data_IF_316831425126
#
_entry.id   IF_316831425126
#
_cell.length_a   1.000
_cell.length_b   1.000
_cell.length_c   1.000
_cell.angle_alpha   90.00
_cell.angle_beta   90.00
_cell.angle_gamma   90.00
#
_symmetry.space_group_name_H-M   'P 1'
#
loop_
_entity.id
_entity.type
_entity.pdbx_description
1 polymer ?
#
# COMPACT_ATOMS: atom_id res chain seq x y z
N UNK A 1 -7.78 2.09 1.28
CA UNK A 1 -8.54 2.54 1.88
C UNK A 1 -8.76 3.01 3.17
N UNK A 2 -8.33 3.97 4.10
CA UNK A 2 -8.58 4.43 5.58
C UNK A 2 -9.60 4.64 5.96
N UNK A 3 -10.71 4.31 6.41
CA UNK A 3 -11.98 5.33 6.69
C UNK A 3 -11.72 6.03 7.78
N UNK A 4 -10.60 5.47 8.79
CA UNK A 4 -10.15 6.37 10.33
C UNK A 4 -10.03 7.58 9.36
N UNK A 5 -8.86 7.59 8.86
CA UNK A 5 -8.58 8.90 8.50
C UNK A 5 -8.72 9.58 7.39
N UNK A 6 -9.67 8.90 7.00
CA UNK A 6 -10.11 10.03 5.96
C UNK A 6 -9.12 9.63 4.20
N UNK A 7 -8.57 8.87 4.06
CA UNK A 7 -7.85 8.83 3.29
C UNK A 7 -8.13 7.83 2.45
N UNK A 8 -7.35 8.08 1.04
CA UNK A 8 -7.20 6.84 -0.12
C UNK A 8 -5.56 6.96 -0.12
N UNK A 9 -5.17 5.63 -0.34
CA UNK A 9 -4.15 5.26 -0.90
C UNK A 9 -4.19 4.23 -2.25
N UNK A 10 -3.09 4.82 -2.78
CA UNK A 10 -3.09 4.10 -4.27
C UNK A 10 -2.01 4.01 -4.62
N UNK A 11 -1.41 3.38 -5.78
CA UNK A 11 0.31 2.98 -6.67
C UNK A 11 -0.59 3.75 -7.72
N UNK A 12 -0.08 4.57 -8.37
CA UNK A 12 0.50 4.89 -9.48
C UNK A 12 1.33 4.19 -10.54
N UNK A 13 1.36 3.85 -11.88
CA UNK A 13 3.00 3.08 -12.71
C UNK A 13 2.94 4.38 -13.52
N UNK A 14 4.60 4.87 -13.64
CA UNK A 14 5.78 5.44 -14.42
C UNK A 14 5.94 4.60 -15.16
N UNK A 15 6.83 3.14 -14.94
CA UNK A 15 7.21 2.47 -15.83
C UNK A 15 7.71 0.96 -14.99
N UNK A 16 8.09 0.24 -15.70
CA UNK A 16 8.44 -1.28 -15.58
C UNK A 16 9.22 -1.02 -14.00
N UNK A 17 9.92 0.10 -14.18
CA UNK A 17 10.32 -0.42 -12.72
C UNK A 17 9.57 0.91 -11.64
N UNK A 18 9.69 1.51 -12.06
CA UNK A 18 8.90 2.78 -11.14
C UNK A 18 7.55 3.00 -11.06
N UNK A 19 7.29 2.80 -9.75
CA UNK A 19 5.59 3.48 -9.23
C UNK A 19 5.52 4.01 -8.58
N UNK A 20 4.71 5.34 -7.85
CA UNK A 20 4.61 5.80 -6.66
C UNK A 20 3.34 5.15 -5.97
N UNK A 21 3.80 5.52 -4.36
CA UNK A 21 2.15 5.49 -3.46
C UNK A 21 1.80 7.08 -3.57
N UNK A 22 0.51 7.19 -3.69
CA UNK A 22 -0.07 8.16 -3.35
C UNK A 22 -1.22 7.86 -2.46
N UNK A 23 -1.39 9.61 -1.76
CA UNK A 23 -2.28 9.38 -0.12
C UNK A 23 -2.84 10.70 -1.27
N UNK A 24 -4.64 10.62 -1.39
CA UNK A 24 -5.46 11.37 -1.10
C UNK A 24 -6.12 11.69 -0.27
N UNK A 25 -7.15 12.64 0.24
CA UNK A 25 -8.31 12.48 1.07
C UNK A 25 -9.40 11.79 0.36
N UNK A 26 -10.19 11.61 1.40
CA UNK A 26 -11.22 10.45 1.06
C UNK A 26 -12.41 10.72 -0.17
N UNK A 27 -12.47 12.22 -0.71
CA UNK A 27 -12.95 12.69 -1.77
C UNK A 27 -12.40 12.62 -3.10
N UNK A 28 -10.92 12.16 -2.99
CA UNK A 28 -9.63 12.01 -4.15
C UNK A 28 -10.00 13.49 -4.71
N UNK A 29 -10.15 14.50 -4.13
CA UNK A 29 -9.96 15.99 -4.68
C UNK A 29 -8.67 16.70 -4.42
N UNK A 30 -7.77 16.16 -3.27
CA UNK A 30 -6.38 16.97 -2.80
C UNK A 30 -5.47 15.66 -2.50
N UNK A 31 -4.42 15.47 -3.69
CA UNK A 31 -3.08 14.56 -3.15
C UNK A 31 -2.57 15.44 -1.83
N UNK A 32 -2.52 14.60 -0.91
CA UNK A 32 -1.87 15.09 0.18
C UNK A 32 -0.52 14.27 0.19
N UNK A 33 -0.11 13.37 -0.33
CA UNK A 33 1.18 13.12 -0.39
C UNK A 33 1.86 12.09 -1.58
N UNK A 34 3.06 12.12 -1.92
CA UNK A 34 3.27 11.11 -3.06
C UNK A 34 4.82 10.28 -2.69
N UNK A 35 5.13 9.75 -2.68
CA UNK A 35 6.43 8.42 -2.56
C UNK A 35 6.58 7.62 -3.75
N UNK A 36 7.91 8.02 -4.36
CA UNK A 36 8.55 6.69 -4.97
C UNK A 36 8.88 5.60 -4.76
N UNK A 37 8.49 4.76 -5.03
CA UNK A 37 9.01 3.47 -4.60
C UNK A 37 9.96 2.55 -5.95
N UNK A 38 11.21 2.89 -5.71
CA UNK A 38 12.35 2.43 -6.28
C UNK A 38 12.25 0.61 -6.98
N UNK A 39 12.66 0.66 -7.30
CA UNK A 39 12.73 -1.38 -8.16
C UNK A 39 11.39 -1.57 -8.03
N UNK A 40 10.45 -1.49 -8.48
CA UNK A 40 8.70 -1.42 -8.17
C UNK A 40 8.55 -2.02 -10.11
N UNK A 41 8.30 -3.16 -9.29
CA UNK A 41 7.58 -3.82 -10.66
C UNK A 41 6.20 -3.77 -10.83
N UNK A 42 5.59 -3.98 -11.73
CA UNK A 42 4.34 -3.35 -12.28
C UNK A 42 2.72 -4.12 -11.52
N UNK A 43 2.89 -5.06 -10.28
CA UNK A 43 2.27 -5.51 -9.78
C UNK A 43 1.64 -5.04 -8.17
N UNK A 44 1.30 -4.35 -7.69
CA UNK A 44 1.40 -4.26 -6.45
C UNK A 44 -0.31 -4.50 -6.16
N UNK A 45 -0.56 -5.44 -4.98
CA UNK A 45 -1.84 -4.98 -4.28
C UNK A 45 -1.24 -4.35 -2.63
N UNK A 46 -1.67 -3.43 -2.11
CA UNK A 46 -1.98 -2.67 -0.95
C UNK A 46 -2.66 -2.54 -0.08
N UNK A 47 -2.70 -2.88 1.27
CA UNK A 47 -3.81 -2.33 2.46
C UNK A 47 -3.14 -2.29 3.43
N UNK A 48 -3.89 -0.96 4.53
CA UNK A 48 -3.72 -0.32 5.26
C UNK A 48 -4.36 -0.64 6.34
N UNK A 49 -3.86 -0.65 7.99
CA UNK A 49 -4.06 -1.30 9.07
C UNK A 49 -3.08 -1.13 10.06
N UNK A 50 -3.92 -0.14 10.95
CA UNK A 50 -2.82 -0.10 12.42
C UNK A 50 -2.35 1.01 12.15
N UNK A 51 -2.03 1.81 11.39
CA UNK A 51 -0.85 3.27 10.91
C UNK A 51 0.35 2.08 10.09
N UNK A 52 0.04 1.18 9.19
CA UNK A 52 1.13 0.49 8.58
C UNK A 52 0.14 0.08 7.43
N UNK A 53 1.43 0.08 6.54
CA UNK A 53 0.94 -0.06 4.83
C UNK A 53 2.04 -1.43 4.42
N UNK A 54 0.31 -2.15 4.03
CA UNK A 54 1.06 -3.88 3.57
C UNK A 54 1.33 -3.52 2.18
N UNK A 55 2.50 -3.65 1.65
CA UNK A 55 2.92 -3.74 0.43
C UNK A 55 3.13 -5.00 -0.33
N UNK A 56 2.58 -5.91 -0.96
CA UNK A 56 2.71 -6.87 -1.90
C UNK A 56 3.28 -6.78 -3.30
N UNK A 57 4.67 -6.74 -3.72
CA UNK A 57 4.73 -6.46 -4.88
C UNK A 57 5.84 -7.79 -5.75
N UNK A 58 5.88 -8.15 -7.01
CA UNK A 58 6.75 -8.92 -7.40
C UNK A 58 8.60 -8.01 -7.20
N UNK A 59 8.98 -9.20 -6.76
CA UNK A 59 10.92 -9.03 -6.48
C UNK A 59 11.53 -9.87 -7.45
N UNK A 60 12.26 -9.63 -7.61
CA UNK A 60 13.61 -10.30 -8.88
C UNK A 60 13.33 -11.61 -8.91
N UNK A 61 12.74 -12.39 -8.17
CA UNK A 61 12.32 -13.84 -8.48
C UNK A 61 11.09 -14.31 -8.23
N UNK A 62 10.18 -13.51 -7.01
CA UNK A 62 9.00 -13.97 -6.30
C UNK A 62 8.01 -12.49 -5.42
N UNK A 63 6.94 -13.16 -5.37
CA UNK A 63 6.14 -12.32 -5.01
C UNK A 63 6.42 -12.06 -3.75
N UNK A 64 6.36 -10.68 -2.58
CA UNK A 64 6.79 -10.60 -1.36
C UNK A 64 6.25 -9.42 -0.77
N UNK A 65 5.37 -10.02 0.21
CA UNK A 65 4.92 -8.93 1.26
C UNK A 65 5.78 -8.02 1.90
N UNK A 66 5.55 -6.70 1.75
CA UNK A 66 6.25 -5.96 3.04
C UNK A 66 5.21 -5.11 3.49
N UNK A 67 5.66 -4.93 5.24
CA UNK A 67 5.42 -4.09 6.03
C UNK A 67 5.78 -2.81 6.28
N UNK A 68 5.34 -1.40 5.85
CA UNK A 68 6.25 -0.26 6.26
C UNK A 68 5.25 0.64 7.14
N UNK A 69 5.71 1.92 7.55
CA UNK A 69 5.07 3.10 7.49
C UNK A 69 4.29 3.70 6.22
N UNK A 70 3.00 4.44 6.38
CA UNK A 70 3.02 5.70 5.00
C UNK A 70 3.93 6.46 5.31
N UNK A 71 4.34 6.80 3.81
CA UNK A 71 5.54 7.95 3.81
C UNK A 71 7.25 7.48 3.90
N UNK A 72 7.18 6.12 4.41
CA UNK A 72 8.82 5.68 4.81
C UNK A 72 8.88 4.35 4.29
N UNK A 73 9.13 4.43 2.67
CA UNK A 73 9.96 3.10 1.92
C UNK A 73 10.67 2.56 2.26
N UNK A 74 11.55 3.39 2.63
CA UNK A 74 12.79 2.71 2.51
C UNK A 74 13.09 1.90 4.19
N UNK A 75 12.07 2.41 5.24
CA UNK A 75 11.99 1.35 6.31
C UNK A 75 11.06 -0.06 6.03
N UNK A 76 10.86 -0.29 4.87
CA UNK A 76 10.33 -1.81 4.45
C UNK A 76 10.77 -2.99 5.35
N UNK A 77 9.86 -3.41 6.13
CA UNK A 77 9.95 -4.72 6.91
C UNK A 77 10.03 -5.92 5.76
N UNK A 78 10.45 -7.31 5.80
CA UNK A 78 9.66 -7.92 4.92
C UNK A 78 9.05 -9.27 5.97
N UNK A 79 7.93 -9.65 5.43
CA UNK A 79 6.72 -9.99 6.34
C UNK A 79 6.49 -11.77 5.70
N UNK A 80 6.55 -11.70 4.34
CA UNK A 80 6.21 -13.32 3.74
C UNK A 80 6.70 -12.88 2.30
N UNK A 81 7.21 -14.06 1.58
CA UNK A 81 7.77 -14.65 0.36
C UNK A 81 6.71 -15.22 -0.19
N UNK A 82 5.95 -15.64 -1.60
CA UNK A 82 5.08 -16.46 -1.97
C UNK A 82 5.89 -17.28 -2.90
N UNK A 83 5.55 -17.94 -3.19
CA UNK A 83 5.71 -19.16 -4.79
C UNK A 83 4.99 -19.50 -5.31
N UNK A 84 3.65 -18.31 -5.24
CA UNK A 84 2.74 -18.30 -6.89
C UNK A 84 2.84 -16.80 -6.85
N UNK A 85 2.23 -16.71 -8.29
CA UNK A 85 1.68 -14.99 -8.85
C UNK A 85 0.64 -14.70 -7.56
N UNK A 86 0.90 -13.28 -7.00
CA UNK A 86 0.03 -12.46 -6.06
C UNK A 86 -0.76 -11.70 -7.17
N UNK A 87 -1.97 -11.82 -7.35
CA UNK A 87 -2.76 -10.97 -8.36
C UNK A 87 -3.40 -10.04 -7.35
N UNK A 88 -3.57 -10.13 -6.38
CA UNK A 88 -4.13 -9.29 -5.19
C UNK A 88 -4.29 -10.07 -3.67
N UNK A 89 -4.00 -8.77 -3.19
CA UNK A 89 -4.04 -8.85 -1.69
C UNK A 89 -5.36 -8.12 -0.94
N UNK A 90 -5.95 -8.76 -0.32
CA UNK A 90 -6.82 -7.87 0.82
C UNK A 90 -6.72 -8.26 2.04
N UNK A 91 -6.42 -7.25 2.99
CA UNK A 91 -6.63 -7.48 4.66
C UNK A 91 -7.90 -7.52 5.12
N UNK A 92 -8.17 -8.48 6.24
CA UNK A 92 -8.96 -9.27 6.71
C UNK A 92 -9.04 -8.71 8.39
N UNK A 93 -9.60 -7.75 8.89
CA UNK A 93 -9.73 -7.52 9.81
C UNK A 93 -11.26 -7.21 10.27
N UNK A 94 -11.34 -7.32 11.77
CA UNK A 94 -12.99 -6.71 12.36
C UNK A 94 -12.56 -4.82 12.18
N UNK A 95 -11.76 -5.09 12.35
CA UNK A 95 -11.30 -3.12 12.36
C UNK A 95 -11.19 -2.30 11.15
N UNK A 96 -10.97 -3.24 9.95
CA UNK A 96 -10.58 -2.85 8.71
C UNK A 96 -12.32 -2.04 8.56
N UNK A 97 -12.49 -1.01 7.76
CA UNK A 97 -13.31 -0.16 7.30
C UNK A 97 -14.14 0.45 8.55
N UNK A 98 -13.55 0.05 9.74
CA UNK A 98 -14.87 0.99 10.76
C UNK A 98 -14.56 2.69 10.16
N UNK A 99 -15.98 3.11 10.41
CA UNK A 99 -16.08 4.40 10.29
C UNK A 99 -15.03 5.02 11.54
N UNK A 100 -14.86 6.62 11.02
CA UNK A 100 -14.28 7.38 12.41
C UNK A 100 -15.42 7.47 13.38
N UNK A 101 -15.16 7.24 14.97
CA UNK A 101 -15.96 7.44 15.46
C UNK A 101 -16.17 9.01 15.93
N UNK A 102 -17.57 9.30 15.03
CA UNK A 102 -18.53 10.74 15.65
C UNK A 102 -18.04 11.09 16.83
N UNK A 103 -17.48 11.97 17.44
CA UNK A 103 -17.08 12.67 18.16
C UNK A 103 -18.17 13.60 18.59
#
# INVERSE_FOLDING_TARGET
LDLERQNIYYISYHSRMQSSLFITDYNGLKVQESFKIPNSSPTFSISVFGSQLYLCNNGATKYTLYEMSPGNITGKMFVKAFRVDVLHMKLVHPDVQKSPKIK
#
